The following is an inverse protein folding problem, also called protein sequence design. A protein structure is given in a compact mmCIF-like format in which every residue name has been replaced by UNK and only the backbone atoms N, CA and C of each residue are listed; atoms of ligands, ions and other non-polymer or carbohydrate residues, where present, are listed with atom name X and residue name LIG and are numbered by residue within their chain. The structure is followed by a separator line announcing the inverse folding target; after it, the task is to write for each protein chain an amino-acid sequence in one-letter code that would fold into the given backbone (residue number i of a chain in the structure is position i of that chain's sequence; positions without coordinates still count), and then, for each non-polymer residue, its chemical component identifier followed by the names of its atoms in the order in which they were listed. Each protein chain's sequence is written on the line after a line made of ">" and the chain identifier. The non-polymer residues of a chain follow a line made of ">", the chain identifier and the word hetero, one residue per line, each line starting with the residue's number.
data_IF_551434202031
#
_entry.id   IF_551434202031
#
_cell.length_a   1.000
_cell.length_b   1.000
_cell.length_c   1.000
_cell.angle_alpha   90.00
_cell.angle_beta   90.00
_cell.angle_gamma   90.00
#
_symmetry.space_group_name_H-M   'P 1'
#
loop_
_entity.id
_entity.type
_entity.pdbx_description
1 polymer ?
#
# COMPACT_ATOMS: atom_id res chain seq x y z
N UNK A 1 14.08 57.83 9.31
CA UNK A 1 12.70 57.59 8.33
C UNK A 1 12.70 56.71 7.29
N UNK A 2 11.73 55.61 6.96
CA UNK A 2 11.66 54.74 6.11
C UNK A 2 12.93 53.71 6.02
N UNK A 3 12.27 52.55 5.51
CA UNK A 3 11.24 51.77 5.19
C UNK A 3 11.81 50.48 5.60
N UNK A 4 10.71 49.27 6.36
CA UNK A 4 10.19 48.36 6.07
C UNK A 4 10.28 47.57 4.62
N UNK A 5 10.63 46.76 4.14
CA UNK A 5 9.93 45.41 3.24
C UNK A 5 9.94 44.06 3.48
N UNK A 6 9.36 43.27 4.71
CA UNK A 6 9.20 41.94 4.77
C UNK A 6 8.39 41.74 3.68
N UNK A 7 9.21 40.17 2.96
CA UNK A 7 9.23 39.33 1.86
C UNK A 7 8.23 38.58 2.49
N UNK A 8 6.87 38.25 2.28
CA UNK A 8 6.14 37.10 3.05
C UNK A 8 6.60 35.99 2.02
N UNK A 9 7.17 35.34 1.66
CA UNK A 9 7.12 34.06 0.69
C UNK A 9 5.94 33.40 1.10
N UNK A 10 5.37 33.43 0.66
CA UNK A 10 3.74 33.11 0.39
C UNK A 10 4.20 31.32 -0.23
N UNK A 11 4.67 30.23 0.79
CA UNK A 11 4.29 28.87 0.05
C UNK A 11 2.50 27.96 -0.15
N UNK A 12 3.17 28.13 -1.43
CA UNK A 12 1.41 27.47 -1.83
C UNK A 12 1.79 26.22 -2.02
N UNK A 13 1.28 25.31 -0.77
CA UNK A 13 0.76 24.23 -0.19
C UNK A 13 -0.02 23.62 -1.79
N UNK A 14 0.70 22.78 -2.80
CA UNK A 14 -0.48 22.23 -4.05
C UNK A 14 -0.62 21.05 -2.64
N UNK A 15 -1.47 20.64 -2.35
CA UNK A 15 -2.28 19.29 -2.51
C UNK A 15 -2.54 18.61 -2.89
N UNK A 16 -1.40 17.91 -3.86
CA UNK A 16 -2.04 16.71 -4.88
C UNK A 16 -2.81 15.66 -4.22
N UNK A 17 -3.45 15.76 -4.37
CA UNK A 17 -5.31 14.76 -3.88
C UNK A 17 -4.55 13.61 -5.05
N UNK A 18 -4.12 12.30 -4.43
CA UNK A 18 -4.29 11.12 -5.38
C UNK A 18 -5.64 10.82 -5.54
N UNK A 19 -5.44 11.07 -6.41
CA UNK A 19 -6.81 10.33 -7.35
C UNK A 19 -7.59 8.87 -6.80
N UNK A 20 -8.61 8.90 -5.46
CA UNK A 20 -8.74 7.88 -4.93
C UNK A 20 -9.98 7.56 -6.51
N UNK A 21 -9.64 6.81 -7.07
CA UNK A 21 -10.40 5.90 -8.22
C UNK A 21 -11.67 5.33 -7.36
N UNK A 22 -12.37 6.68 -7.74
CA UNK A 22 -14.22 6.15 -6.90
C UNK A 22 -14.87 5.34 -7.57
N UNK A 23 -14.86 4.05 -6.85
CA UNK A 23 -16.12 3.19 -7.68
C UNK A 23 -17.19 3.61 -8.38
N UNK A 24 -17.78 3.68 -9.33
CA UNK A 24 -18.32 4.65 -9.51
C UNK A 24 -19.70 4.08 -8.90
N UNK A 25 -19.92 2.51 -8.72
CA UNK A 25 -21.86 2.29 -8.26
C UNK A 25 -21.51 1.22 -6.99
N UNK A 26 -20.09 0.77 -6.73
CA UNK A 26 -20.14 -0.64 -5.83
C UNK A 26 -20.46 -1.56 -6.75
N UNK A 27 -20.76 -1.71 -7.70
CA UNK A 27 -21.00 -3.44 -8.57
C UNK A 27 -19.42 -3.78 -8.91
N UNK A 28 -18.31 -2.55 -8.89
CA UNK A 28 -17.08 -3.66 -9.58
C UNK A 28 -16.02 -3.27 -8.02
N UNK A 29 -15.22 -4.41 -7.88
CA UNK A 29 -14.76 -4.51 -6.92
C UNK A 29 -12.98 -4.41 -7.77
N UNK A 30 -12.21 -4.07 -6.99
CA UNK A 30 -10.75 -4.01 -7.02
C UNK A 30 -10.28 -5.63 -7.41
N UNK A 31 -9.54 -6.01 -8.06
CA UNK A 31 -8.92 -7.56 -7.79
C UNK A 31 -7.46 -7.36 -8.09
N UNK A 32 -6.17 -7.60 -7.12
CA UNK A 32 -5.19 -7.55 -7.71
C UNK A 32 -4.52 -8.75 -7.88
N UNK A 33 -3.00 -8.66 -8.95
CA UNK A 33 -2.86 -9.49 -9.27
C UNK A 33 -1.31 -9.11 -8.59
N UNK A 34 -0.52 -10.56 -7.99
CA UNK A 34 0.57 -10.65 -7.41
C UNK A 34 1.21 -11.43 -8.42
N UNK A 35 2.75 -10.98 -8.95
CA UNK A 35 3.85 -11.17 -9.55
C UNK A 35 5.17 -11.29 -8.70
N UNK A 36 5.97 -11.84 -9.35
CA UNK A 36 7.32 -11.33 -9.09
C UNK A 36 7.53 -12.14 -7.68
N UNK A 37 7.29 -12.66 -7.06
CA UNK A 37 7.51 -13.02 -5.56
C UNK A 37 8.97 -13.57 -5.17
N UNK A 38 9.37 -12.89 -4.01
CA UNK A 38 10.58 -13.39 -3.54
C UNK A 38 10.76 -13.45 -2.74
N UNK A 39 11.36 -14.32 -1.50
CA UNK A 39 11.51 -14.42 -0.56
C UNK A 39 12.79 -15.01 -0.12
N UNK A 40 13.64 -14.32 1.07
CA UNK A 40 14.22 -15.27 2.23
C UNK A 40 14.09 -15.31 3.23
N UNK A 41 14.35 -16.43 4.30
CA UNK A 41 14.91 -16.26 5.57
C UNK A 41 15.40 -17.07 5.64
N UNK A 42 16.23 -16.33 6.72
CA UNK A 42 17.26 -16.27 7.14
C UNK A 42 17.85 -17.24 8.48
N UNK A 43 17.17 -17.89 8.78
CA UNK A 43 17.46 -18.91 9.90
C UNK A 43 15.82 -19.67 9.83
N UNK A 44 15.94 -21.30 10.70
CA UNK A 44 15.24 -21.72 10.77
C UNK A 44 14.02 -21.50 11.75
N UNK A 45 14.27 -20.70 12.55
CA UNK A 45 13.76 -20.02 14.24
C UNK A 45 13.34 -18.81 14.07
N UNK A 46 12.72 -18.37 12.92
CA UNK A 46 11.96 -17.33 12.85
C UNK A 46 12.67 -15.75 12.43
N UNK A 47 13.92 -15.61 12.94
CA UNK A 47 13.94 -14.58 13.10
C UNK A 47 14.85 -13.27 12.33
N UNK A 48 14.79 -13.40 11.03
CA UNK A 48 14.85 -12.36 9.90
C UNK A 48 14.37 -12.85 8.39
N UNK A 49 14.88 -12.39 7.43
CA UNK A 49 14.22 -12.34 6.46
C UNK A 49 13.76 -11.49 5.70
N UNK A 50 13.27 -11.74 4.16
CA UNK A 50 12.60 -10.34 3.53
C UNK A 50 11.41 -10.95 2.41
N UNK A 51 10.55 -10.41 2.24
CA UNK A 51 9.76 -10.58 1.49
C UNK A 51 9.66 -9.11 0.22
N UNK A 52 9.82 -9.64 -1.44
CA UNK A 52 9.26 -8.76 -1.95
C UNK A 52 8.64 -8.93 -3.13
N UNK A 53 7.04 -8.64 -3.90
CA UNK A 53 6.64 -8.90 -4.51
C UNK A 53 5.84 -7.44 -5.32
N UNK A 54 5.24 -7.66 -6.93
CA UNK A 54 4.29 -6.59 -7.18
C UNK A 54 2.88 -6.78 -7.08
N UNK A 55 2.41 -6.06 -7.21
CA UNK A 55 0.56 -5.72 -7.16
C UNK A 55 0.40 -4.79 -7.82
N UNK A 56 -0.68 -5.37 -8.80
CA UNK A 56 -1.34 -4.67 -9.67
C UNK A 56 -2.91 -4.64 -10.09
N UNK A 57 -3.21 -3.36 -9.70
CA UNK A 57 -4.84 -2.77 -9.59
C UNK A 57 -5.18 -2.86 -10.80
N UNK A 58 -6.03 -4.16 -11.01
CA UNK A 58 -6.97 -4.34 -12.23
C UNK A 58 -7.99 -3.17 -12.90
N UNK A 59 -8.42 -1.84 -11.93
CA UNK A 59 -9.25 -1.29 -12.21
C UNK A 59 -8.54 0.12 -12.27
N UNK A 60 -7.47 0.39 -11.28
CA UNK A 60 -6.72 1.52 -11.58
C UNK A 60 -5.57 1.43 -12.78
N UNK A 61 -5.08 -0.06 -12.75
CA UNK A 61 -3.62 -0.26 -13.58
C UNK A 61 -2.68 0.39 -12.30
N UNK A 62 -2.75 0.66 -11.39
CA UNK A 62 -1.39 1.01 -10.79
C UNK A 62 -1.01 -0.64 -10.04
N UNK A 63 0.34 -0.30 -10.21
CA UNK A 63 1.25 -0.57 -9.99
C UNK A 63 2.46 -0.65 -9.13
N UNK A 64 2.42 -1.45 -7.70
CA UNK A 64 3.39 -1.24 -6.55
C UNK A 64 4.23 -1.73 -6.58
N UNK A 65 5.37 -1.94 -6.02
CA UNK A 65 6.59 -2.65 -6.04
C UNK A 65 7.04 -2.92 -4.27
N UNK A 66 6.59 -4.09 -3.91
CA UNK A 66 6.38 -3.89 -2.15
C UNK A 66 7.80 -4.84 -1.76
N UNK A 67 8.51 -4.45 -0.52
CA UNK A 67 9.06 -4.90 0.19
C UNK A 67 9.06 -4.54 1.53
N UNK A 68 9.56 -5.63 2.01
CA UNK A 68 9.36 -5.57 3.84
C UNK A 68 10.59 -6.76 4.50
N UNK A 69 11.15 -6.27 5.59
CA UNK A 69 11.52 -7.53 6.36
C UNK A 69 11.07 -8.44 6.84
N UNK A 70 10.79 -9.79 6.85
CA UNK A 70 10.15 -10.38 8.02
C UNK A 70 10.30 -10.25 9.56
N UNK A 71 9.44 -9.90 9.82
CA UNK A 71 9.83 -10.28 11.84
C UNK A 71 9.59 -11.49 11.91
N UNK A 72 9.82 -11.68 13.07
CA UNK A 72 9.45 -13.02 14.24
C UNK A 72 8.11 -13.55 13.65
N UNK A 73 8.37 -15.00 13.56
CA UNK A 73 7.82 -15.61 13.45
C UNK A 73 7.12 -15.57 11.52
N UNK A 74 8.09 -15.27 10.75
CA UNK A 74 8.53 -14.84 9.18
C UNK A 74 6.96 -13.82 8.77
N UNK A 75 6.72 -12.97 9.09
CA UNK A 75 5.83 -11.92 8.74
C UNK A 75 5.95 -10.75 8.57
N UNK A 76 5.51 -10.47 7.98
CA UNK A 76 5.61 -8.37 7.66
C UNK A 76 4.11 -8.04 7.09
N UNK A 77 3.54 -6.53 7.15
CA UNK A 77 2.36 -6.16 6.77
C UNK A 77 2.60 -4.57 7.05
N UNK A 78 2.04 -4.70 5.71
CA UNK A 78 1.70 -2.75 4.70
C UNK A 78 0.52 -2.42 5.23
N UNK A 79 0.83 -1.35 5.97
CA UNK A 79 -0.58 -0.67 6.26
C UNK A 79 -1.19 0.61 5.16
N UNK A 80 -1.22 0.19 4.20
CA UNK A 80 -1.48 1.12 2.79
C UNK A 80 -0.43 0.67 1.83
N UNK A 81 -0.64 1.24 0.77
CA UNK A 81 0.47 0.78 -0.38
C UNK A 81 0.58 2.29 -1.03
N UNK A 82 1.84 2.58 -1.84
CA UNK A 82 2.10 3.59 -2.34
C UNK A 82 0.42 4.08 -3.53
N UNK A 83 -0.07 3.25 -4.18
CA UNK A 83 -1.62 3.46 -5.02
C UNK A 83 -2.11 3.63 -4.22
N UNK A 84 -2.85 3.05 -3.29
CA UNK A 84 -3.41 2.39 -2.32
C UNK A 84 -3.49 2.76 -0.43
N UNK A 85 -4.03 4.07 0.51
CA UNK A 85 -3.56 4.09 1.64
C UNK A 85 -4.59 3.13 2.40
N UNK A 86 -5.83 2.68 1.37
CA UNK A 86 -6.65 2.01 2.74
C UNK A 86 -6.79 0.61 1.93
N UNK A 87 -5.71 -0.06 1.37
CA UNK A 87 -5.23 -1.60 1.10
C UNK A 87 -4.02 -2.07 2.68
N UNK A 88 -4.61 -2.80 3.10
CA UNK A 88 -3.56 -3.45 4.25
C UNK A 88 -3.09 -4.70 3.31
N UNK A 89 -1.99 -5.35 3.73
CA UNK A 89 -1.29 -6.27 2.87
C UNK A 89 -0.65 -7.04 3.85
N UNK A 90 -1.05 -8.20 4.33
CA UNK A 90 -0.15 -9.03 5.21
C UNK A 90 0.31 -10.09 4.57
N UNK A 91 2.06 -10.16 4.85
CA UNK A 91 2.90 -11.31 4.33
C UNK A 91 2.76 -12.21 5.47
N UNK A 92 2.73 -13.64 5.02
CA UNK A 92 3.38 -14.83 5.79
C UNK A 92 4.25 -15.83 5.17
N UNK A 93 5.47 -16.30 5.72
CA UNK A 93 6.64 -17.15 4.54
C UNK A 93 6.41 -18.73 5.56
N UNK A 94 5.60 -19.33 6.00
CA UNK A 94 5.83 -20.36 7.03
C UNK A 94 5.83 -22.19 6.15
N UNK A 95 6.64 -22.83 6.49
CA UNK A 95 6.79 -24.22 5.91
C UNK A 95 6.83 -24.63 4.56
N UNK A 96 7.27 -23.85 4.27
CA UNK A 96 7.29 -23.64 2.02
C UNK A 96 6.20 -23.06 2.14
N UNK A 97 5.01 -22.90 2.31
CA UNK A 97 3.63 -21.67 2.29
C UNK A 97 3.44 -20.23 2.01
N UNK A 98 2.86 -19.81 1.05
CA UNK A 98 2.99 -18.35 1.19
C UNK A 98 1.78 -17.73 1.76
N UNK A 99 1.22 -16.98 2.42
CA UNK A 99 0.18 -16.69 2.72
C UNK A 99 0.28 -14.98 2.45
N UNK A 100 -0.74 -14.60 1.74
CA UNK A 100 -1.59 -13.56 1.15
C UNK A 100 -2.53 -13.30 1.55
N UNK A 101 -3.04 -12.11 2.47
CA UNK A 101 -4.23 -11.55 2.65
C UNK A 101 -3.93 -10.18 2.30
N UNK A 102 -5.20 -9.66 1.10
CA UNK A 102 -4.93 -8.27 1.09
C UNK A 102 -6.97 -8.01 1.47
N UNK A 103 -6.79 -7.24 2.50
CA UNK A 103 -7.61 -6.59 2.78
C UNK A 103 -7.56 -4.89 2.81
N UNK A 104 -8.85 -4.32 1.71
CA UNK A 104 -9.14 -3.05 1.42
C UNK A 104 -10.67 -3.03 1.38
N UNK A 105 -10.46 -1.56 2.51
CA UNK A 105 -11.61 -0.69 2.28
C UNK A 105 -12.20 0.08 1.72
N UNK A 106 -13.16 -0.36 0.85
CA UNK A 106 -13.62 0.14 -0.32
C UNK A 106 -14.52 1.41 0.04
N UNK A 107 -14.83 2.78 -0.40
CA UNK A 107 -16.01 3.72 -0.44
C UNK A 107 -17.05 3.73 -1.13
N UNK A 108 -18.31 3.60 -0.94
CA UNK A 108 -19.50 3.29 -2.03
C UNK A 108 -20.11 4.53 -1.57
N UNK A 109 -19.96 5.32 -2.95
CA UNK A 109 -21.35 6.17 -2.85
C UNK A 109 -22.80 6.03 -2.94
N UNK A 110 -23.70 6.41 -1.76
CA UNK A 110 -24.84 6.22 -1.98
C UNK A 110 -25.63 4.66 -1.04
N UNK A 111 -24.63 4.19 -0.65
CA UNK A 111 -24.38 3.42 0.34
C UNK A 111 -24.60 3.70 1.74
N UNK A 112 -25.70 4.46 2.20
CA UNK A 112 -25.70 4.66 3.99
C UNK A 112 -26.01 3.50 4.58
N UNK A 113 -24.87 3.08 5.50
CA UNK A 113 -25.00 2.55 6.41
C UNK A 113 -26.51 2.28 7.24
#
# INVERSE_FOLDING_TARGET
>A
MLSSLLHPVLLALLVLASPTAAVNNCTTFPSWTISDFKSTTTDSVGSGGSASFKLVNNLTGASDSLNCSLQVNYRCIFAGTPSDANLTVNVAVRAESLTLLLDESVQCPGRTS
#
